data_IF_418003443595
#
_entry.id   IF_418003443595
#
_cell.length_a   1.000
_cell.length_b   1.000
_cell.length_c   1.000
_cell.angle_alpha   90.00
_cell.angle_beta   90.00
_cell.angle_gamma   90.00
#
_symmetry.space_group_name_H-M   'P 1'
#
loop_
_entity.id
_entity.type
_entity.pdbx_description
1 polymer ?
#
# COMPACT_ATOMS: atom_id res chain seq x y z
N UNK A 1 -27.38 20.75 3.76
CA UNK A 1 -26.81 19.97 4.21
C UNK A 1 -26.77 19.46 5.55
N UNK A 2 -27.60 18.42 6.35
CA UNK A 2 -27.35 18.58 7.56
C UNK A 2 -26.05 18.07 8.06
N UNK A 3 -25.26 18.60 8.91
CA UNK A 3 -23.76 18.74 9.70
C UNK A 3 -23.95 17.57 10.25
N UNK A 4 -24.41 17.00 10.84
CA UNK A 4 -24.52 15.65 11.44
C UNK A 4 -24.82 14.11 10.02
N UNK A 5 -24.95 14.93 9.21
CA UNK A 5 -24.94 14.09 8.16
C UNK A 5 -23.90 13.87 7.43
N UNK A 6 -22.82 15.72 7.20
CA UNK A 6 -21.53 15.75 6.79
C UNK A 6 -20.73 15.15 7.98
N UNK A 7 -20.41 14.75 9.21
CA UNK A 7 -19.71 14.23 9.87
C UNK A 7 -19.90 12.64 9.66
N UNK A 8 -20.88 12.18 9.47
CA UNK A 8 -21.27 10.62 9.23
C UNK A 8 -20.46 10.68 8.06
N UNK A 9 -20.67 11.04 7.00
CA UNK A 9 -19.83 10.94 5.81
C UNK A 9 -18.12 11.22 5.95
N UNK A 10 -17.74 12.31 7.32
CA UNK A 10 -16.47 11.95 6.91
C UNK A 10 -16.28 11.16 7.87
N UNK A 11 -16.81 10.24 8.78
CA UNK A 11 -16.10 9.09 9.06
C UNK A 11 -16.47 7.86 8.56
N UNK A 12 -17.63 7.68 8.12
CA UNK A 12 -17.21 6.67 7.05
C UNK A 12 -16.16 6.38 5.89
N UNK A 13 -15.98 7.87 5.46
CA UNK A 13 -14.73 8.14 4.33
C UNK A 13 -13.16 7.98 5.39
N UNK A 14 -12.95 8.30 6.38
CA UNK A 14 -12.01 7.87 7.18
C UNK A 14 -11.86 6.20 6.99
N UNK A 15 -12.89 5.69 7.75
CA UNK A 15 -12.87 4.30 7.60
C UNK A 15 -12.65 3.72 6.46
N UNK A 16 -12.58 3.85 5.29
CA UNK A 16 -12.50 3.81 4.10
C UNK A 16 -11.22 3.63 3.84
N UNK A 17 -10.79 5.16 3.91
CA UNK A 17 -9.11 5.52 3.78
C UNK A 17 -8.43 4.28 4.93
N UNK A 18 -8.51 4.14 6.16
CA UNK A 18 -7.44 3.64 7.04
C UNK A 18 -8.10 1.78 6.44
N UNK A 19 -8.72 1.60 5.50
CA UNK A 19 -9.11 0.10 5.62
C UNK A 19 -7.97 0.34 4.15
N UNK A 20 -8.13 1.27 2.95
CA UNK A 20 -7.27 1.33 1.60
C UNK A 20 -5.91 0.93 1.82
N UNK A 21 -5.53 2.10 3.30
CA UNK A 21 -4.17 1.94 3.64
C UNK A 21 -3.82 0.80 4.37
N UNK A 22 -4.34 0.17 5.35
CA UNK A 22 -4.15 -1.26 5.96
C UNK A 22 -3.86 -2.17 4.53
N UNK A 23 -4.75 -2.40 3.97
CA UNK A 23 -4.81 -3.45 2.65
C UNK A 23 -3.37 -3.17 1.80
N UNK A 24 -3.02 -1.49 1.60
CA UNK A 24 -1.86 -1.40 0.89
C UNK A 24 -0.39 -2.06 1.47
N UNK A 25 -0.64 -1.41 2.75
CA UNK A 25 0.83 -2.26 3.99
C UNK A 25 0.70 -3.48 3.87
N UNK A 26 -0.44 -4.09 4.23
CA UNK A 26 -0.62 -5.91 3.43
C UNK A 26 0.56 -6.04 2.62
N UNK A 27 -0.02 -5.07 1.26
CA UNK A 27 0.65 -6.02 0.06
C UNK A 27 2.19 -5.17 -0.69
N UNK A 28 2.50 -4.74 0.28
CA UNK A 28 4.21 -3.88 0.84
C UNK A 28 4.51 -4.67 0.93
N UNK A 29 4.45 -5.33 2.09
CA UNK A 29 4.82 -6.85 3.17
C UNK A 29 4.83 -7.85 2.18
N UNK A 30 3.96 -8.55 1.82
CA UNK A 30 3.84 -9.42 0.66
C UNK A 30 5.13 -9.42 -0.23
N UNK A 31 5.00 -8.01 -0.86
CA UNK A 31 5.69 -7.87 -1.85
C UNK A 31 7.59 -8.11 -1.45
N UNK A 32 7.94 -7.54 -0.13
CA UNK A 32 9.18 -7.15 0.22
C UNK A 32 9.61 -8.71 0.58
N UNK A 33 8.47 -9.19 1.27
CA UNK A 33 8.56 -10.87 1.37
C UNK A 33 8.93 -11.82 0.12
N UNK A 34 8.45 -11.46 -0.70
CA UNK A 34 9.09 -12.45 -2.07
C UNK A 34 10.28 -11.98 -2.79
N UNK A 35 10.42 -10.69 -2.78
CA UNK A 35 11.68 -10.09 -2.92
C UNK A 35 12.92 -10.46 -1.79
N UNK A 36 12.71 -10.52 -0.95
CA UNK A 36 13.62 -11.39 0.29
C UNK A 36 13.75 -13.03 -0.41
N UNK A 37 12.68 -13.36 -0.82
CA UNK A 37 12.71 -14.84 -1.04
C UNK A 37 13.99 -14.88 -2.65
N UNK A 38 13.56 -14.12 -3.64
CA UNK A 38 14.14 -13.98 -4.73
C UNK A 38 15.79 -13.70 -4.50
N UNK A 39 15.69 -12.69 -3.33
CA UNK A 39 17.62 -12.23 -2.99
C UNK A 39 17.87 -13.72 -2.11
N UNK A 40 17.35 -14.20 -1.75
CA UNK A 40 18.01 -15.40 -0.89
C UNK A 40 18.26 -16.66 -1.59
N UNK A 41 17.79 -16.95 -2.49
CA UNK A 41 17.79 -18.03 -3.89
C UNK A 41 18.73 -17.36 -4.96
N UNK A 42 19.04 -16.25 -4.75
CA UNK A 42 19.46 -15.48 -5.95
C UNK A 42 21.17 -15.53 -5.59
N UNK A 43 21.75 -15.34 -3.52
CA UNK A 43 22.64 -15.41 -3.28
C UNK A 43 23.33 -16.95 -3.15
N UNK A 44 22.14 -18.00 -2.60
CA UNK A 44 22.49 -19.22 -2.09
C UNK A 44 23.14 -19.73 -3.84
N UNK A 45 22.44 -19.49 -5.35
CA UNK A 45 22.94 -19.46 -6.17
C UNK A 45 24.46 -19.02 -6.59
N UNK A 46 24.52 -17.79 -5.81
CA UNK A 46 26.20 -17.72 -6.06
C UNK A 46 27.08 -17.98 -5.26
N UNK A 47 26.56 -18.97 -4.10
CA UNK A 47 27.43 -19.35 -3.04
C UNK A 47 27.79 -20.87 -3.67
N UNK A 48 26.55 -21.68 -4.29
CA UNK A 48 26.74 -23.02 -5.12
C UNK A 48 27.73 -22.93 -5.92
N UNK A 49 27.84 -21.80 -6.72
CA UNK A 49 28.59 -21.63 -8.28
C UNK A 49 29.58 -21.15 -7.89
N UNK A 50 30.17 -20.68 -6.53
CA UNK A 50 31.50 -20.52 -6.17
C UNK A 50 32.27 -21.59 -5.72
N UNK A 51 31.32 -22.47 -4.91
CA UNK A 51 32.03 -23.86 -4.27
C UNK A 51 32.26 -24.46 -5.79
N UNK A 52 31.37 -24.50 -6.73
CA UNK A 52 31.67 -25.95 -7.97
C UNK A 52 33.10 -25.72 -8.11
N UNK A 53 33.83 -24.38 -8.25
CA UNK A 53 34.81 -24.03 -8.71
C UNK A 53 36.51 -24.59 -8.32
N UNK A 54 35.67 -25.24 -7.09
CA UNK A 54 36.75 -26.23 -6.30
C UNK A 54 36.86 -27.50 -6.99
N UNK A 55 36.10 -28.32 -8.06
CA UNK A 55 35.99 -29.50 -8.39
C UNK A 55 35.50 -30.45 -7.48
N UNK A 56 34.49 -30.77 -8.56
CA UNK A 56 33.69 -32.31 -8.56
C UNK A 56 32.36 -32.43 -7.85
N UNK A 57 31.73 -31.06 -7.98
CA UNK A 57 30.16 -31.25 -7.53
C UNK A 57 29.15 -30.84 -9.12
N UNK A 58 29.53 -30.71 -10.40
CA UNK A 58 28.50 -30.32 -11.61
C UNK A 58 27.57 -30.78 -11.59
N UNK A 59 27.19 -32.22 -11.96
CA UNK A 59 26.11 -32.89 -11.75
C UNK A 59 25.04 -32.75 -10.69
N UNK A 60 25.39 -32.11 -9.44
CA UNK A 60 24.39 -32.13 -8.46
C UNK A 60 23.79 -30.85 -8.60
N UNK A 61 24.97 -29.74 -8.59
CA UNK A 61 24.57 -28.19 -9.07
C UNK A 61 23.48 -28.40 -9.95
N UNK A 62 23.20 -28.66 -11.62
CA UNK A 62 22.87 -28.81 -12.56
C UNK A 62 21.03 -29.23 -12.17
N UNK A 63 21.04 -29.92 -11.31
CA UNK A 63 19.37 -29.93 -11.02
C UNK A 63 18.92 -28.95 -9.98
N UNK A 64 19.53 -28.60 -8.88
CA UNK A 64 19.48 -27.12 -7.84
C UNK A 64 19.56 -26.03 -8.99
N UNK A 65 20.35 -25.74 -10.04
CA UNK A 65 19.86 -24.55 -10.60
C UNK A 65 18.56 -24.68 -11.77
N UNK A 66 18.52 -25.90 -12.30
CA UNK A 66 17.11 -26.11 -12.72
C UNK A 66 15.65 -25.60 -11.93
N UNK A 67 15.73 -26.15 -11.04
CA UNK A 67 14.75 -25.58 -9.99
C UNK A 67 14.51 -24.79 -9.54
N UNK A 68 15.89 -23.80 -8.93
CA UNK A 68 16.02 -22.40 -8.89
C UNK A 68 15.87 -21.70 -9.64
N UNK A 69 15.61 -21.88 -11.39
CA UNK A 69 15.36 -21.19 -11.91
C UNK A 69 14.00 -20.73 -12.25
N UNK A 70 13.58 -22.78 -12.14
CA UNK A 70 11.52 -22.29 -12.33
C UNK A 70 11.27 -21.37 -10.86
N UNK A 71 11.51 -21.84 -9.76
CA UNK A 71 11.20 -21.04 -8.49
C UNK A 71 11.37 -19.86 -9.01
N UNK A 72 11.92 -19.34 -9.24
CA UNK A 72 12.88 -17.70 -9.23
C UNK A 72 11.93 -17.32 -10.44
N UNK A 73 11.38 -17.81 -11.28
CA UNK A 73 10.45 -17.63 -12.27
C UNK A 73 8.75 -17.45 -11.69
N UNK A 74 8.08 -18.24 -10.74
CA UNK A 74 7.54 -18.36 -9.91
C UNK A 74 6.84 -17.39 -8.99
N UNK A 75 8.18 -16.74 -8.01
CA UNK A 75 8.84 -15.95 -7.68
C UNK A 75 8.41 -14.21 -8.19
N UNK A 76 8.90 -14.77 -9.40
CA UNK A 76 8.72 -13.25 -9.87
C UNK A 76 7.69 -12.62 -10.63
N UNK A 77 6.63 -14.22 -10.99
CA UNK A 77 5.08 -13.70 -11.30
C UNK A 77 4.46 -13.26 -10.32
N UNK A 78 4.87 -14.19 -9.03
CA UNK A 78 3.95 -13.29 -7.95
C UNK A 78 4.30 -12.14 -7.37
N UNK A 79 5.60 -11.44 -7.83
CA UNK A 79 6.20 -10.54 -7.28
C UNK A 79 5.20 -9.09 -8.16
N UNK A 80 5.13 -9.76 -9.88
CA UNK A 80 4.40 -8.40 -10.55
C UNK A 80 2.96 -8.55 -10.17
N UNK A 81 2.02 -9.71 -9.99
CA UNK A 81 1.04 -9.26 -9.82
C UNK A 81 0.60 -9.04 -8.30
N UNK A 82 1.61 -9.02 -7.73
CA UNK A 82 1.50 -8.28 -6.37
C UNK A 82 1.83 -6.65 -6.39
N UNK A 83 2.36 -6.53 -7.45
CA UNK A 83 3.05 -4.37 -7.26
C UNK A 83 1.55 -4.44 -8.36
N UNK A 84 1.28 -5.28 -9.06
CA UNK A 84 -0.17 -5.15 -10.43
C UNK A 84 -1.71 -4.74 -8.93
N UNK A 85 -1.50 -5.33 -8.43
CA UNK A 85 -2.46 -4.82 -7.04
C UNK A 85 -2.34 -4.53 -6.28
N UNK A 86 -0.61 -3.68 -5.73
CA UNK A 86 -0.33 -2.65 -5.11
C UNK A 86 -0.48 -1.33 -5.57
N UNK A 87 -0.62 -1.00 -6.86
CA UNK A 87 -0.57 0.17 -8.04
C UNK A 87 -2.23 0.23 -7.79
N UNK A 88 -2.91 -0.63 -8.04
CA UNK A 88 -4.45 -0.58 -8.04
C UNK A 88 -4.90 -0.18 -6.68
N UNK A 89 -4.36 -0.56 -5.68
CA UNK A 89 -4.54 -0.01 -4.04
C UNK A 89 -4.29 1.37 -3.63
N UNK A 90 -3.10 1.19 -4.29
CA UNK A 90 -2.88 2.89 -4.00
C UNK A 90 -3.44 4.06 -5.01
N UNK A 91 -4.34 3.58 -5.90
CA UNK A 91 -4.91 4.07 -6.30
C UNK A 91 -6.16 4.83 -5.66
N UNK A 92 -6.89 3.45 -5.32
CA UNK A 92 -8.02 3.48 -4.43
C UNK A 92 -8.16 4.34 -3.19
N UNK A 93 -6.51 3.90 -2.55
CA UNK A 93 -6.31 4.68 -0.94
C UNK A 93 -6.27 6.31 -1.38
N UNK A 94 -5.70 6.59 -2.65
CA UNK A 94 -5.74 8.29 -3.02
C UNK A 94 -6.50 8.81 -3.30
N UNK A 95 -7.78 7.74 -3.79
CA UNK A 95 -9.27 8.47 -3.85
C UNK A 95 -9.80 8.68 -2.72
N UNK A 96 -9.41 7.72 -1.93
CA UNK A 96 -10.68 7.80 -0.57
C UNK A 96 -9.50 9.06 0.65
N UNK A 97 -8.04 9.57 0.07
CA UNK A 97 -7.81 10.24 0.72
C UNK A 97 -8.29 11.93 0.09
N UNK A 98 -8.38 12.09 -1.26
CA UNK A 98 -9.10 12.92 -1.39
C UNK A 98 -10.43 12.88 -0.89
N UNK A 99 -11.28 12.58 -1.07
CA UNK A 99 -12.57 12.69 -0.59
C UNK A 99 -12.50 12.67 0.83
N UNK A 100 -11.68 12.60 1.88
CA UNK A 100 -11.52 12.26 3.08
C UNK A 100 -11.00 14.19 3.20
N UNK A 101 -10.54 14.49 2.74
CA UNK A 101 -9.66 16.27 2.87
C UNK A 101 -10.65 16.87 2.23
N UNK A 102 -11.70 16.74 1.65
CA UNK A 102 -12.63 17.32 0.57
C UNK A 102 -13.89 17.59 1.68
N UNK A 103 -14.13 16.68 2.37
CA UNK A 103 -14.94 16.35 3.97
C UNK A 103 -14.63 17.36 4.52
N UNK A 104 -12.94 17.31 5.03
CA UNK A 104 -12.63 18.07 6.24
C UNK A 104 -12.68 19.61 5.73
N UNK A 105 -12.14 19.60 4.71
CA UNK A 105 -12.54 21.24 4.22
C UNK A 105 -13.61 22.05 4.50
N UNK A 106 -14.56 21.22 3.67
CA UNK A 106 -15.99 21.21 4.09
C UNK A 106 -16.24 21.68 5.37
N UNK A 107 -16.13 20.54 6.27
CA UNK A 107 -16.54 21.24 7.68
C UNK A 107 -16.15 22.12 8.29
N UNK A 108 -15.00 22.25 7.78
CA UNK A 108 -13.80 23.85 8.44
C UNK A 108 -14.72 25.26 8.26
N UNK A 109 -15.29 24.64 6.35
CA UNK A 109 -15.66 25.99 6.00
C UNK A 109 -17.20 26.44 6.77
N UNK A 110 -17.55 25.43 6.38
CA UNK A 110 -19.23 25.08 7.53
C UNK A 110 -19.11 25.78 9.09
N UNK A 111 -17.74 25.73 9.85
CA UNK A 111 -17.74 26.38 11.48
C UNK A 111 -17.40 27.39 10.80
N UNK A 112 -16.78 27.80 9.89
CA UNK A 112 -16.57 29.20 9.99
C UNK A 112 -17.45 30.23 9.75
N UNK A 113 -18.14 29.42 8.78
CA UNK A 113 -19.59 30.55 8.50
C UNK A 113 -20.21 30.77 9.70
N UNK A 114 -20.66 29.83 10.18
CA UNK A 114 -20.94 29.73 11.69
C UNK A 114 -20.17 31.06 12.67
N UNK A 115 -19.22 30.44 12.69
CA UNK A 115 -18.66 31.43 13.59
C UNK A 115 -19.02 33.31 13.18
N UNK A 116 -18.97 33.29 12.16
CA UNK A 116 -18.88 34.78 11.10
C UNK A 116 -20.59 34.50 11.78
N UNK A 117 -21.26 33.99 11.52
CA UNK A 117 -23.52 34.75 11.54
C UNK A 117 -23.21 34.70 12.70
N UNK A 118 -22.60 33.74 13.99
CA UNK A 118 -22.20 34.58 15.43
C UNK A 118 -22.41 35.87 15.58
N UNK A 119 -21.13 35.79 15.29
CA UNK A 119 -20.34 37.16 15.65
C UNK A 119 -21.70 38.55 14.66
N UNK A 120 -21.79 38.35 13.38
CA UNK A 120 -23.17 38.97 13.01
C UNK A 120 -24.20 39.33 13.93
N UNK A 121 -24.49 38.27 14.61
CA UNK A 121 -26.09 38.37 14.99
C UNK A 121 -25.79 38.97 16.94
N UNK A 122 -24.51 38.84 17.10
CA UNK A 122 -23.56 39.20 18.73
C UNK A 122 -23.80 41.22 18.01
N UNK A 123 -23.33 41.18 16.99
CA UNK A 123 -23.16 42.86 16.72
C UNK A 123 -23.99 43.46 16.55
N UNK A 124 -25.20 42.53 15.91
CA UNK A 124 -26.86 43.63 15.45
C UNK A 124 -27.97 43.94 16.94
N UNK A 125 -27.43 42.63 17.74
CA UNK A 125 -28.11 42.59 19.28
C UNK A 125 -27.82 43.86 20.05
N UNK A 126 -26.42 45.24 19.48
CA UNK A 126 -25.80 46.12 20.83
C UNK A 126 -26.56 46.80 19.87
#
# INVERSE_FOLDING_TARGET
MNRQALHGMADITRMILDKELSQLRALSDGASALADRIATLDAEKARLLASAQDGNAAEQIGAWLTWARRERAALSRALADLRSKQERQRKSAQRAFGRADVLEQLGATLKADERQQAQRRANEGR
#
